data_IF_830720431062
#
_entry.id   IF_830720431062
#
_cell.length_a   1.000
_cell.length_b   1.000
_cell.length_c   1.000
_cell.angle_alpha   90.00
_cell.angle_beta   90.00
_cell.angle_gamma   90.00
#
_symmetry.space_group_name_H-M   'P 1'
#
loop_
_entity.id
_entity.type
_entity.pdbx_description
1 polymer ?
#
# COMPACT_ATOMS: atom_id res chain seq x y z
N UNK A 1 -1.23 15.24 3.02
CA UNK A 1 0.00 13.70 2.26
C UNK A 1 1.42 14.61 2.63
N UNK A 2 1.80 14.14 3.24
CA UNK A 2 3.12 14.45 3.72
C UNK A 2 4.22 14.18 2.64
N UNK A 3 5.18 14.69 2.01
CA UNK A 3 6.09 14.03 0.76
C UNK A 3 6.88 13.36 1.51
N UNK A 4 7.40 13.09 2.62
CA UNK A 4 8.06 11.87 3.33
C UNK A 4 7.24 10.42 2.89
N UNK A 5 5.51 10.47 3.06
CA UNK A 5 5.10 9.27 2.98
C UNK A 5 4.96 9.00 1.56
N UNK A 6 5.16 9.66 0.99
CA UNK A 6 5.00 9.27 -0.46
C UNK A 6 6.15 8.64 -1.13
N UNK A 7 7.28 9.34 -0.67
CA UNK A 7 8.75 8.92 -0.77
C UNK A 7 8.97 7.20 -0.39
N UNK A 8 8.58 7.22 0.88
CA UNK A 8 8.38 5.88 1.45
C UNK A 8 7.50 4.87 1.10
N UNK A 9 6.14 5.32 0.52
CA UNK A 9 5.47 4.12 -0.35
C UNK A 9 5.99 4.00 -1.33
N UNK A 10 6.46 4.79 -2.22
CA UNK A 10 7.76 4.46 -3.61
C UNK A 10 8.72 3.56 -3.33
N UNK A 11 9.42 3.69 -1.93
CA UNK A 11 10.60 2.88 -1.86
C UNK A 11 10.33 1.58 -1.06
N UNK A 12 8.79 1.47 -0.27
CA UNK A 12 8.49 0.02 0.54
C UNK A 12 8.24 -0.82 -0.52
N UNK A 13 8.94 -2.01 -0.45
CA UNK A 13 8.63 -3.16 -0.73
C UNK A 13 7.55 -4.21 0.10
N UNK A 14 6.32 -5.04 -0.82
CA UNK A 14 5.59 -5.57 -0.30
C UNK A 14 6.28 -7.06 -0.13
N UNK A 15 6.36 -7.01 1.44
CA UNK A 15 7.06 -8.33 1.96
C UNK A 15 6.07 -10.01 1.87
N UNK A 16 5.01 -9.99 1.77
CA UNK A 16 4.47 -10.98 0.95
C UNK A 16 3.47 -11.12 0.11
N UNK A 17 2.70 -11.84 -0.36
CA UNK A 17 1.41 -12.39 -1.16
C UNK A 17 1.69 -12.43 -2.65
N UNK A 18 1.21 -12.19 -3.22
CA UNK A 18 0.99 -12.36 -4.75
C UNK A 18 2.45 -11.55 -5.15
N UNK A 19 2.06 -10.11 -4.97
CA UNK A 19 2.93 -9.02 -5.51
C UNK A 19 4.01 -8.97 -4.32
N UNK A 20 5.12 -9.86 -3.78
CA UNK A 20 5.98 -9.86 -3.36
C UNK A 20 7.33 -9.21 -3.88
N UNK A 21 7.77 -8.48 -3.03
CA UNK A 21 8.92 -7.93 -4.28
C UNK A 21 9.03 -6.85 -4.79
N UNK A 22 7.44 -6.48 -4.66
CA UNK A 22 6.92 -5.18 -6.02
C UNK A 22 7.54 -4.11 -4.46
N UNK A 23 7.28 -2.42 -5.07
CA UNK A 23 7.04 -1.67 -4.43
C UNK A 23 5.58 -0.80 -4.20
N UNK A 24 5.13 -0.48 -3.25
CA UNK A 24 3.75 -0.44 -2.75
C UNK A 24 3.30 0.40 -4.14
N UNK A 25 3.59 1.71 -4.56
CA UNK A 25 3.21 2.15 -5.84
C UNK A 25 2.70 1.30 -6.80
N UNK A 26 3.05 0.13 -7.18
CA UNK A 26 3.36 -0.66 -8.37
C UNK A 26 2.51 -1.38 -8.40
N UNK A 27 2.07 -1.52 -6.82
CA UNK A 27 0.55 -2.51 -6.45
C UNK A 27 -0.59 -2.18 -7.16
N UNK A 28 -1.35 -3.08 -7.66
CA UNK A 28 -2.28 -3.13 -8.42
C UNK A 28 -3.58 -2.42 -7.20
N UNK A 29 -4.43 -1.76 -7.55
CA UNK A 29 -5.61 -0.82 -6.70
C UNK A 29 -6.38 -2.55 -6.33
N UNK A 30 -6.89 -2.76 -7.07
CA UNK A 30 -7.78 -4.39 -6.43
C UNK A 30 -7.31 -5.07 -5.65
N UNK A 31 -5.67 -5.24 -5.88
CA UNK A 31 -5.26 -5.81 -4.82
C UNK A 31 -4.82 -4.88 -3.27
N UNK A 32 -5.26 -3.72 -3.18
CA UNK A 32 -5.30 -2.84 -1.70
C UNK A 32 -6.33 -2.86 -1.37
N UNK A 33 -7.74 -2.83 -2.51
CA UNK A 33 -9.22 -3.03 -2.22
C UNK A 33 -9.36 -4.22 -1.35
N UNK A 34 -9.03 -5.63 -1.89
CA UNK A 34 -9.01 -6.49 -1.35
C UNK A 34 -8.38 -7.09 0.29
N UNK A 35 -7.45 -5.96 0.41
CA UNK A 35 -7.03 -5.69 2.01
C UNK A 35 -8.33 -4.83 2.60
N UNK A 36 -8.44 -4.32 2.23
CA UNK A 36 -9.51 -3.19 2.39
C UNK A 36 -10.84 -3.79 2.93
N UNK A 37 -11.13 -4.59 2.24
CA UNK A 37 -12.30 -5.13 1.84
C UNK A 37 -12.71 -6.45 2.79
N UNK A 38 -11.53 -6.72 3.42
CA UNK A 38 -11.60 -8.08 4.42
C UNK A 38 -10.98 -7.53 5.54
N UNK A 39 -10.33 -6.15 5.66
CA UNK A 39 -10.01 -5.61 6.81
C UNK A 39 -8.84 -6.04 7.21
N UNK A 40 -7.95 -6.56 6.65
CA UNK A 40 -6.92 -7.69 6.39
C UNK A 40 -5.30 -6.58 6.41
N UNK A 41 -5.13 -5.01 6.76
CA UNK A 41 -4.00 -4.67 6.34
C UNK A 41 -3.53 -5.19 7.63
N UNK A 42 -1.95 -5.33 7.25
CA UNK A 42 -1.01 -5.55 8.50
C UNK A 42 -1.04 -4.23 9.45
N UNK A 43 -0.63 -5.06 10.53
CA UNK A 43 -0.42 -3.99 12.06
C UNK A 43 1.06 -2.74 11.78
N UNK A 44 1.22 -1.74 12.03
CA UNK A 44 1.82 -1.40 12.38
C UNK A 44 1.98 -0.27 10.76
N UNK A 45 3.29 0.32 10.68
CA UNK A 45 3.79 1.32 9.57
C UNK A 45 3.70 0.41 8.01
N UNK A 46 3.62 -0.57 8.18
CA UNK A 46 3.14 -1.68 6.60
C UNK A 46 1.85 -1.14 5.80
N UNK A 47 0.73 -1.59 7.39
CA UNK A 47 -0.74 -1.41 6.78
C UNK A 47 -0.87 0.02 6.73
N UNK A 48 -0.56 1.28 7.65
CA UNK A 48 -0.53 2.78 7.16
C UNK A 48 -0.08 3.40 5.83
N UNK A 49 1.01 2.51 5.37
CA UNK A 49 1.29 2.62 3.83
C UNK A 49 0.69 2.35 3.13
N UNK A 50 0.17 0.66 3.00
CA UNK A 50 -0.73 0.21 2.08
C UNK A 50 -2.29 0.92 2.17
N UNK A 51 -3.31 1.48 3.13
CA UNK A 51 -3.56 2.53 3.21
C UNK A 51 -3.72 3.71 2.35
N UNK A 52 -2.76 4.20 3.11
CA UNK A 52 -2.48 5.85 2.01
C UNK A 52 -2.02 5.46 0.55
N UNK A 53 -1.85 4.18 0.24
CA UNK A 53 -1.31 4.17 -1.34
C UNK A 53 -2.78 3.57 -1.97
N UNK A 54 -3.87 2.60 -1.09
CA UNK A 54 -4.93 2.69 -1.76
C UNK A 54 -5.53 4.03 -2.08
N UNK A 55 -5.73 5.17 -0.72
CA UNK A 55 -6.48 6.29 -1.05
C UNK A 55 -5.95 7.13 -2.18
N UNK A 56 -4.63 7.11 -2.60
CA UNK A 56 -3.87 7.63 -3.63
C UNK A 56 -4.33 7.31 -4.84
N UNK A 57 -4.29 5.63 -5.26
CA UNK A 57 -5.21 5.20 -6.10
C UNK A 57 -6.45 5.30 -6.36
N UNK A 58 -7.32 5.54 -5.49
CA UNK A 58 -8.74 5.79 -5.47
C UNK A 58 -9.17 7.14 -5.83
N UNK A 59 -8.57 8.00 -5.31
CA UNK A 59 -8.83 9.74 -5.35
C UNK A 59 -7.89 10.25 -6.35
N UNK A 60 -6.77 9.43 -6.77
CA UNK A 60 -5.86 10.38 -8.06
C UNK A 60 -6.46 10.39 -9.51
#
# INVERSE_FOLDING_TARGET
>A
MEKEQLVEIANTVMPFGKYQGRRLIDLPEEYLLWFARKDQFPAGKLGELMQITLLIKTEG
#
